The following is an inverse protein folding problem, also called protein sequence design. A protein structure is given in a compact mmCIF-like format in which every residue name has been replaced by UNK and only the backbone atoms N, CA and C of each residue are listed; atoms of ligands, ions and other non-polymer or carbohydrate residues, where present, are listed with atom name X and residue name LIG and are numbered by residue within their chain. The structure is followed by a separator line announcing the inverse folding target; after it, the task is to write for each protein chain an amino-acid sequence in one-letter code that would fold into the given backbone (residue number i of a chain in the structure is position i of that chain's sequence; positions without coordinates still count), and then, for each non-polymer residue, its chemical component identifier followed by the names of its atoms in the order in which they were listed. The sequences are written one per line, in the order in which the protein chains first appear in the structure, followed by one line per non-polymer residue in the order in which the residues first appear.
data_IF_914892148691
#
_entry.id   IF_914892148691
#
_cell.length_a   1.000
_cell.length_b   1.000
_cell.length_c   1.000
_cell.angle_alpha   90.00
_cell.angle_beta   90.00
_cell.angle_gamma   90.00
#
_symmetry.space_group_name_H-M   'P 1'
#
loop_
_entity.id
_entity.type
_entity.pdbx_description
1 polymer ?
#
# COMPACT_ATOMS: atom_id res chain seq x y z
N UNK A 1 -26.90 10.29 3.79
CA UNK A 1 -25.78 10.62 2.36
C UNK A 1 -24.55 10.14 3.26
N UNK A 2 -24.04 9.70 1.74
CA UNK A 2 -22.73 9.24 2.03
C UNK A 2 -21.86 10.16 2.05
N UNK A 3 -20.99 10.55 3.15
CA UNK A 3 -19.46 11.43 2.97
C UNK A 3 -17.88 10.69 3.15
N UNK A 4 -17.57 11.40 2.35
CA UNK A 4 -16.43 10.52 1.96
C UNK A 4 -14.94 11.63 2.69
N UNK A 5 -13.81 11.27 3.31
CA UNK A 5 -12.47 11.95 3.33
C UNK A 5 -11.80 11.37 2.02
N UNK A 6 -10.96 12.83 1.15
CA UNK A 6 -10.15 12.20 0.35
C UNK A 6 -8.83 12.44 1.16
N UNK A 7 -8.83 11.32 1.21
CA UNK A 7 -6.55 11.59 1.26
C UNK A 7 -5.81 11.61 0.72
N UNK A 8 -6.36 12.46 -0.76
CA UNK A 8 -5.71 12.81 -1.65
C UNK A 8 -6.07 12.60 -3.18
N UNK A 9 -6.29 13.77 -4.16
CA UNK A 9 -6.84 13.67 -5.97
C UNK A 9 -7.22 12.96 -6.53
N UNK A 10 -7.66 12.93 -7.68
CA UNK A 10 -9.20 12.29 -8.38
C UNK A 10 -8.54 11.18 -9.60
N UNK A 11 -7.11 10.83 -9.38
CA UNK A 11 -6.86 10.26 -10.67
C UNK A 11 -5.96 8.67 -9.94
N UNK A 12 -7.19 7.54 -10.12
CA UNK A 12 -6.60 6.37 -9.93
C UNK A 12 -6.06 5.97 -8.09
N UNK A 13 -7.53 5.66 -7.79
CA UNK A 13 -7.50 5.38 -5.85
C UNK A 13 -8.34 4.03 -5.75
N UNK A 14 -8.46 3.83 -4.50
CA UNK A 14 -8.91 2.70 -3.69
C UNK A 14 -9.77 3.15 -3.05
N UNK A 15 -11.17 2.90 -3.09
CA UNK A 15 -12.15 3.44 -2.45
C UNK A 15 -12.67 2.57 -0.78
N UNK A 16 -12.26 2.76 0.40
CA UNK A 16 -12.76 1.68 1.31
C UNK A 16 -13.94 2.36 1.88
N UNK A 17 -14.87 1.07 2.20
CA UNK A 17 -15.88 1.51 2.48
C UNK A 17 -16.63 0.55 3.90
N UNK A 18 -16.80 1.18 4.97
CA UNK A 18 -17.18 0.96 6.13
C UNK A 18 -18.27 0.70 6.66
N UNK A 19 -18.71 -0.46 7.36
CA UNK A 19 -20.35 -0.29 8.17
C UNK A 19 -20.46 -1.10 9.18
N UNK A 20 -21.18 -0.23 10.07
CA UNK A 20 -21.12 -0.78 11.40
C UNK A 20 -22.81 -1.68 11.86
N UNK A 21 -22.79 -2.45 11.79
CA UNK A 21 -24.19 -3.27 12.43
C UNK A 21 -24.46 -3.63 14.26
N UNK A 22 -25.06 -2.43 14.54
CA UNK A 22 -25.43 -2.65 16.13
C UNK A 22 -27.13 -3.93 16.48
N UNK A 23 -27.27 -4.63 17.53
CA UNK A 23 -28.13 -5.09 18.26
C UNK A 23 -28.88 -4.97 19.34
N UNK A 24 -29.65 -3.79 19.94
CA UNK A 24 -30.20 -3.70 20.66
C UNK A 24 -30.46 -4.13 21.67
N UNK A 25 -30.93 -5.31 21.33
CA UNK A 25 -31.55 -6.20 22.81
C UNK A 25 -30.38 -7.18 23.16
N UNK A 26 -29.46 -7.65 22.62
CA UNK A 26 -28.26 -8.44 23.28
C UNK A 26 -26.86 -7.37 23.30
N UNK A 27 -26.90 -5.74 23.00
CA UNK A 27 -25.93 -4.62 23.06
C UNK A 27 -24.83 -5.56 21.94
N UNK A 28 -24.77 -6.64 20.95
CA UNK A 28 -23.91 -7.03 20.22
C UNK A 28 -23.90 -6.12 18.94
N UNK A 29 -22.76 -5.99 18.77
CA UNK A 29 -22.01 -5.04 17.37
C UNK A 29 -21.02 -5.67 16.18
N UNK A 30 -21.24 -5.84 15.17
CA UNK A 30 -20.23 -6.22 14.07
C UNK A 30 -19.95 -4.81 13.36
N UNK A 31 -18.90 -4.74 12.83
CA UNK A 31 -18.42 -4.11 12.00
C UNK A 31 -17.88 -4.74 10.50
N UNK A 32 -17.87 -4.21 9.93
CA UNK A 32 -17.37 -4.59 8.41
C UNK A 32 -16.81 -3.76 7.33
N UNK A 33 -16.12 -4.04 6.33
CA UNK A 33 -15.79 -3.16 5.23
C UNK A 33 -15.36 -3.97 3.55
N UNK A 34 -14.98 -3.30 2.91
CA UNK A 34 -14.71 -3.36 1.25
C UNK A 34 -13.71 -2.58 1.13
N UNK A 35 -13.01 -2.93 0.21
CA UNK A 35 -12.08 -2.08 -1.16
C UNK A 35 -12.22 -2.60 -2.26
N UNK A 36 -12.10 -1.13 -3.16
CA UNK A 36 -12.66 -1.39 -4.31
C UNK A 36 -11.28 -0.45 -5.29
N UNK A 37 -11.17 -1.21 -6.18
CA UNK A 37 -10.72 0.03 -7.62
C UNK A 37 -11.07 0.84 -7.75
N UNK A 38 -10.90 2.06 -8.60
CA UNK A 38 -11.45 3.23 -8.83
C UNK A 38 -12.54 2.87 -9.85
N UNK A 39 -12.61 1.83 -10.21
CA UNK A 39 -13.81 1.16 -11.50
C UNK A 39 -15.31 0.89 -10.30
N UNK A 40 -15.04 0.91 -9.17
CA UNK A 40 -15.68 0.44 -8.31
C UNK A 40 -16.00 -1.20 -7.91
N UNK A 41 -14.86 -1.90 -8.72
CA UNK A 41 -14.48 -3.59 -8.86
C UNK A 41 -14.29 -3.59 -7.09
N UNK A 42 -14.65 -4.60 -6.45
CA UNK A 42 -14.67 -5.21 -5.16
C UNK A 42 -13.13 -5.93 -5.43
N UNK A 43 -12.08 -5.60 -4.67
CA UNK A 43 -11.32 -6.77 -4.42
C UNK A 43 -11.31 -7.30 -3.30
N UNK A 44 -11.22 -6.51 -2.53
CA UNK A 44 -11.16 -7.50 -0.73
C UNK A 44 -11.93 -6.49 0.28
N UNK A 45 -12.10 -7.79 1.40
CA UNK A 45 -13.17 -7.56 2.48
C UNK A 45 -12.75 -8.32 4.00
N UNK A 46 -13.56 -7.16 4.64
CA UNK A 46 -13.56 -7.67 6.13
C UNK A 46 -14.64 -7.56 6.79
N UNK A 47 -15.03 -8.62 7.96
CA UNK A 47 -15.49 -8.45 8.96
C UNK A 47 -14.79 -8.60 10.49
N UNK A 48 -15.32 -7.65 11.64
CA UNK A 48 -15.05 -7.77 12.62
C UNK A 48 -16.28 -7.71 13.68
N UNK A 49 -15.69 -8.85 14.89
CA UNK A 49 -17.01 -9.20 15.80
C UNK A 49 -16.19 -8.01 17.05
N UNK A 50 -17.33 -7.17 17.46
CA UNK A 50 -16.64 -6.19 18.48
C UNK A 50 -17.49 -6.55 20.02
N UNK A 51 -18.20 -7.31 20.09
CA UNK A 51 -18.68 -7.51 21.42
C UNK A 51 -19.77 -6.21 21.75
N UNK A 52 -19.38 -6.06 22.79
CA UNK A 52 -20.61 -4.92 23.69
C UNK A 52 -20.10 -3.47 22.93
N UNK A 53 -20.82 -2.85 22.29
CA UNK A 53 -20.29 -1.93 21.53
C UNK A 53 -21.40 -0.80 21.11
N UNK A 54 -21.18 0.76 21.53
CA UNK A 54 -22.22 0.98 20.23
C UNK A 54 -21.97 1.11 18.66
N UNK A 55 -22.73 1.43 18.10
CA UNK A 55 -22.88 1.54 16.61
C UNK A 55 -21.85 2.65 15.90
N UNK A 56 -21.58 3.81 17.14
CA UNK A 56 -20.33 4.72 16.75
C UNK A 56 -19.42 4.20 16.57
N UNK A 57 -18.52 3.39 17.87
CA UNK A 57 -17.49 2.84 18.17
C UNK A 57 -17.32 1.43 17.25
N UNK A 58 -18.95 1.40 16.63
CA UNK A 58 -18.69 0.39 15.64
C UNK A 58 -17.70 0.71 14.46
N UNK A 59 -18.12 1.85 13.69
CA UNK A 59 -18.12 2.68 12.90
C UNK A 59 -16.19 2.86 12.93
N UNK A 60 -15.91 3.57 14.02
CA UNK A 60 -14.41 3.91 13.98
C UNK A 60 -13.64 2.53 14.08
N UNK A 61 -14.16 1.49 14.66
CA UNK A 61 -13.48 0.07 14.45
C UNK A 61 -13.44 -0.27 13.01
N UNK A 62 -14.53 -0.34 11.81
CA UNK A 62 -14.40 -0.40 11.13
C UNK A 62 -13.31 0.24 9.75
N UNK A 63 -13.35 1.70 10.22
CA UNK A 63 -12.31 2.35 9.83
C UNK A 63 -10.89 1.95 10.17
N UNK A 64 -10.84 1.86 11.40
CA UNK A 64 -9.28 1.43 12.02
C UNK A 64 -8.67 -0.14 11.13
N UNK A 65 -9.95 -0.95 10.86
CA UNK A 65 -9.41 -1.93 10.07
C UNK A 65 -9.01 -2.03 8.45
N UNK A 66 -9.97 -0.97 8.13
CA UNK A 66 -10.08 -1.12 7.15
C UNK A 66 -9.02 -0.63 6.39
N UNK A 67 -8.44 1.01 7.05
CA UNK A 67 -6.72 0.99 7.14
C UNK A 67 -5.88 0.85 6.98
N UNK A 68 -5.69 -0.43 7.99
CA UNK A 68 -4.78 -1.23 8.23
C UNK A 68 -4.76 -2.13 7.66
N UNK A 69 -5.83 -2.92 7.03
CA UNK A 69 -5.78 -3.45 5.57
C UNK A 69 -5.75 -3.06 4.76
N UNK A 70 -5.56 -1.67 4.04
CA UNK A 70 -5.17 -1.04 3.02
C UNK A 70 -3.21 -0.87 3.29
N UNK A 71 -3.25 -0.37 4.17
CA UNK A 71 -1.61 -0.63 4.53
C UNK A 71 -0.60 -1.45 4.17
N UNK A 72 -1.63 -2.61 4.85
CA UNK A 72 -0.73 -4.33 4.48
C UNK A 72 -1.07 -4.22 3.41
N UNK A 73 -1.62 -3.92 2.34
CA UNK A 73 -2.02 -4.16 1.14
C UNK A 73 -1.27 -3.32 -0.19
N UNK A 74 -0.63 -2.54 0.60
CA UNK A 74 0.03 -1.45 -0.25
C UNK A 74 -0.88 -0.42 -0.95
N UNK A 75 -1.73 0.09 -0.20
CA UNK A 75 -2.97 0.71 -1.42
C UNK A 75 -2.94 2.04 -1.22
N UNK A 76 -2.27 2.78 -1.99
CA UNK A 76 -1.95 4.30 -1.89
C UNK A 76 -3.45 4.89 -2.82
N UNK A 77 -3.32 6.30 -1.90
CA UNK A 77 -4.72 6.94 -2.69
C UNK A 77 -6.12 6.77 -2.27
N UNK A 78 -6.47 6.02 -1.07
CA UNK A 78 -7.27 6.30 -0.32
C UNK A 78 -8.25 6.83 -0.18
N UNK A 79 -9.69 6.60 -0.99
CA UNK A 79 -10.80 7.28 -0.10
C UNK A 79 -11.64 6.44 1.01
N UNK A 80 -11.61 7.07 2.23
CA UNK A 80 -12.23 6.47 3.30
C UNK A 80 -13.42 6.73 3.04
N UNK A 81 -14.68 6.07 2.87
CA UNK A 81 -16.11 6.26 2.64
C UNK A 81 -16.73 5.99 3.84
N UNK A 82 -17.16 6.74 4.97
CA UNK A 82 -18.22 6.36 5.95
C UNK A 82 -19.96 7.17 5.54
N UNK A 83 -20.70 6.05 6.80
CA UNK A 83 -22.43 6.40 6.46
C UNK A 83 -22.45 7.50 7.65
N UNK A 84 -21.39 7.73 8.61
CA UNK A 84 -21.58 8.91 10.17
C UNK A 84 -20.69 9.77 9.77
N UNK A 85 -21.10 10.90 9.24
CA UNK A 85 -21.02 12.53 9.20
C UNK A 85 -20.14 12.87 10.08
N UNK A 86 -20.26 12.95 11.56
CA UNK A 86 -19.77 13.05 12.87
C UNK A 86 -18.40 12.55 13.13
N UNK A 87 -17.96 11.16 12.49
CA UNK A 87 -16.83 10.55 12.38
C UNK A 87 -15.93 11.18 11.14
N UNK A 88 -16.64 11.53 10.20
CA UNK A 88 -16.22 11.96 9.27
C UNK A 88 -15.58 13.75 9.77
N UNK A 89 -16.19 14.35 10.14
CA UNK A 89 -16.15 15.48 11.00
C UNK A 89 -15.18 15.71 11.91
N UNK A 90 -14.49 14.57 12.84
CA UNK A 90 -13.86 14.20 13.59
C UNK A 90 -12.30 14.05 12.90
N UNK A 91 -12.43 12.90 12.21
CA UNK A 91 -11.43 12.64 11.15
C UNK A 91 -10.37 14.07 10.47
N UNK A 92 -11.48 15.08 10.37
CA UNK A 92 -11.24 16.13 9.61
C UNK A 92 -10.70 17.42 10.95
N UNK A 93 -10.60 16.92 12.14
CA UNK A 93 -9.90 17.82 13.44
C UNK A 93 -10.81 18.68 13.28
N UNK A 94 -12.27 18.30 13.50
CA UNK A 94 -14.02 19.00 14.41
C UNK A 94 -14.14 18.72 15.31
N UNK A 95 -14.25 18.91 16.43
CA UNK A 95 -15.36 18.66 17.28
C UNK A 95 -14.80 17.27 17.96
N UNK A 96 -13.26 17.46 18.49
CA UNK A 96 -12.45 16.28 19.24
C UNK A 96 -13.04 16.62 20.95
N UNK A 97 -13.57 17.67 21.74
CA UNK A 97 -13.23 18.36 22.53
C UNK A 97 -14.06 17.43 23.91
N UNK A 98 -15.08 16.26 23.28
CA UNK A 98 -15.30 15.31 24.29
C UNK A 98 -16.18 14.05 23.98
N UNK A 99 -14.74 13.35 23.50
CA UNK A 99 -14.89 11.77 22.90
C UNK A 99 -14.71 11.19 24.07
N UNK A 100 -15.75 9.97 24.36
CA UNK A 100 -14.80 9.16 25.61
C UNK A 100 -14.24 8.30 24.66
N UNK A 101 -14.02 7.60 23.49
CA UNK A 101 -12.89 7.04 22.75
C UNK A 101 -12.19 7.53 21.93
N UNK A 102 -11.46 8.43 22.60
CA UNK A 102 -10.27 9.51 22.03
C UNK A 102 -8.89 8.55 21.73
N UNK A 103 -8.54 7.90 22.04
CA UNK A 103 -7.41 6.47 21.38
C UNK A 103 -8.11 6.24 20.33
N UNK A 104 -8.99 5.64 20.30
CA UNK A 104 -9.12 4.73 18.74
C UNK A 104 -9.37 5.89 17.59
N UNK A 105 -9.89 7.05 17.96
CA UNK A 105 -10.01 8.03 17.03
C UNK A 105 -8.52 8.38 16.47
N UNK A 106 -7.52 8.68 17.55
CA UNK A 106 -6.01 8.99 17.06
C UNK A 106 -5.62 7.60 17.06
N UNK A 107 -5.80 6.88 16.85
CA UNK A 107 -5.41 5.76 16.39
C UNK A 107 -5.50 5.41 14.74
N UNK A 108 -6.70 5.77 14.40
CA UNK A 108 -6.99 5.99 13.09
C UNK A 108 -6.56 7.21 12.20
N UNK A 109 -6.36 8.54 12.91
CA UNK A 109 -5.88 9.80 12.49
C UNK A 109 -4.04 9.51 12.50
N UNK A 110 -3.41 8.89 13.06
CA UNK A 110 -1.98 8.40 12.88
C UNK A 110 -1.68 7.63 11.80
N UNK A 111 -2.43 6.24 11.40
CA UNK A 111 -2.54 5.79 10.52
C UNK A 111 -2.66 6.46 9.22
N UNK A 112 -3.80 7.38 9.32
CA UNK A 112 -3.68 8.60 8.36
C UNK A 112 -2.60 9.65 8.22
N UNK A 113 -2.23 10.21 8.96
CA UNK A 113 -1.12 11.02 8.98
C UNK A 113 0.44 10.67 8.99
N UNK A 114 0.16 9.27 9.42
CA UNK A 114 1.46 8.64 8.69
C UNK A 114 2.00 8.23 7.71
N UNK A 115 0.94 8.58 7.02
CA UNK A 115 1.38 9.06 5.16
C UNK A 115 2.58 7.87 4.86
N UNK A 116 2.43 7.05 4.94
CA UNK A 116 2.98 5.58 4.11
C UNK A 116 4.37 5.63 4.09
N UNK A 117 5.19 6.02 5.22
CA UNK A 117 6.67 6.31 5.14
C UNK A 117 7.36 4.98 4.58
N UNK A 118 7.89 5.39 3.35
CA UNK A 118 7.99 4.47 1.82
C UNK A 118 9.76 5.01 2.45
N UNK A 119 10.31 3.46 2.86
CA UNK A 119 11.89 3.65 2.07
C UNK A 119 12.41 3.83 0.72
N UNK A 120 13.52 4.68 0.82
CA UNK A 120 14.03 4.90 -0.44
C UNK A 120 15.25 4.13 -0.76
N UNK A 121 14.95 3.49 -1.19
CA UNK A 121 16.71 2.92 -1.71
C UNK A 121 17.17 2.91 -3.48
N UNK A 122 18.17 3.57 -2.80
CA UNK A 122 18.93 3.70 -4.35
C UNK A 122 19.47 2.20 -4.60
N UNK A 123 19.06 1.22 -5.63
CA UNK A 123 19.24 0.11 -6.32
C UNK A 123 20.92 0.23 -6.96
N UNK A 124 21.57 -0.79 -6.17
CA UNK A 124 22.95 -0.91 -6.58
C UNK A 124 24.08 0.06 -5.28
N UNK A 125 23.34 0.75 -4.63
CA UNK A 125 23.86 1.96 -3.86
C UNK A 125 24.93 2.81 -4.61
N UNK A 126 25.89 2.92 -4.35
CA UNK A 126 26.99 3.82 -4.87
C UNK A 126 27.11 3.28 -6.32
N UNK A 127 26.91 1.90 -6.75
CA UNK A 127 27.55 1.54 -8.20
C UNK A 127 25.92 1.82 -8.96
N UNK A 128 25.03 2.11 -8.47
CA UNK A 128 23.89 2.28 -9.15
C UNK A 128 23.23 0.75 -10.03
N UNK A 129 22.29 1.05 -11.01
CA UNK A 129 22.00 -0.28 -11.11
C UNK A 129 23.19 -0.81 -12.78
N UNK A 130 24.19 -1.63 -12.12
CA UNK A 130 25.10 -2.01 -12.93
C UNK A 130 25.53 -3.06 -12.99
N UNK A 131 26.09 -4.12 -14.41
CA UNK A 131 26.19 -5.54 -13.78
C UNK A 131 27.83 -5.53 -12.97
N UNK A 132 28.31 -4.66 -12.97
CA UNK A 132 29.45 -4.74 -11.72
C UNK A 132 29.41 -5.37 -10.57
N UNK A 133 28.35 -4.71 -9.59
CA UNK A 133 27.92 -5.96 -8.71
C UNK A 133 26.87 -6.85 -8.89
N UNK A 134 25.97 -7.76 -8.03
CA UNK A 134 25.02 -8.39 -7.91
C UNK A 134 24.51 -7.83 -6.96
N UNK A 135 23.16 -7.64 -7.91
CA UNK A 135 21.64 -6.85 -7.56
C UNK A 135 20.87 -7.84 -6.55
N UNK A 136 21.28 -9.32 -6.55
CA UNK A 136 20.41 -9.99 -5.48
C UNK A 136 21.60 -9.73 -4.51
N UNK A 137 23.22 -9.83 -4.11
CA UNK A 137 23.90 -9.25 -3.06
C UNK A 137 23.87 -7.85 -2.69
N UNK A 138 23.46 -6.89 -3.29
CA UNK A 138 22.71 -5.74 -2.74
C UNK A 138 21.66 -5.76 -1.61
N UNK A 139 20.76 -6.81 -2.85
CA UNK A 139 19.43 -6.75 -1.50
C UNK A 139 19.26 -7.75 -0.74
N UNK A 140 20.27 -8.55 -0.43
CA UNK A 140 20.69 -9.24 0.67
C UNK A 140 20.62 -8.39 2.34
N UNK A 141 19.46 -9.04 3.09
CA UNK A 141 19.64 -8.30 4.24
C UNK A 141 18.98 -6.83 4.50
N UNK A 142 18.21 -6.75 3.37
CA UNK A 142 17.07 -5.72 3.56
C UNK A 142 15.85 -5.78 3.82
N UNK A 143 15.01 -5.16 4.22
CA UNK A 143 13.91 -5.81 4.60
C UNK A 143 12.77 -4.72 3.97
N UNK A 144 12.29 -5.28 2.45
CA UNK A 144 11.50 -4.74 1.88
C UNK A 144 9.74 -4.44 1.90
N UNK A 145 9.25 -3.73 1.89
CA UNK A 145 8.14 -3.52 2.24
C UNK A 145 7.25 -3.17 1.29
N UNK A 146 5.65 -3.78 0.94
CA UNK A 146 4.97 -2.87 -0.56
C UNK A 146 4.86 -1.67 0.41
N UNK A 147 4.85 -1.22 -0.99
CA UNK A 147 4.92 0.38 -0.90
C UNK A 147 6.90 1.20 -0.75
N UNK A 148 7.54 0.06 -0.49
CA UNK A 148 9.11 1.11 -0.70
C UNK A 148 9.45 1.59 -2.17
N UNK A 149 10.12 2.76 -2.09
CA UNK A 149 10.57 2.94 -3.51
C UNK A 149 12.03 2.57 -3.64
N UNK A 150 12.06 2.24 -4.99
CA UNK A 150 13.73 1.61 -5.72
C UNK A 150 13.67 2.41 -6.53
N UNK A 151 15.18 3.51 -6.72
CA UNK A 151 15.48 4.45 -7.42
C UNK A 151 16.42 3.88 -8.26
N UNK A 152 16.49 3.80 -9.61
CA UNK A 152 17.45 3.00 -10.86
C UNK A 152 18.02 4.09 -11.21
N UNK A 153 19.48 4.06 -10.79
CA UNK A 153 20.19 5.57 -11.21
C UNK A 153 21.00 4.35 -12.15
N UNK A 154 21.25 4.88 -13.57
CA UNK A 154 22.01 3.66 -14.16
C UNK A 154 22.25 4.89 -15.79
N UNK A 155 23.48 4.15 -16.68
CA UNK A 155 23.95 4.73 -17.94
C UNK A 155 22.62 4.14 -19.19
N UNK A 156 22.39 5.32 -19.65
CA UNK A 156 21.07 5.02 -20.59
C UNK A 156 21.54 3.87 -21.57
N UNK A 157 22.49 3.52 -21.69
CA UNK A 157 22.59 1.97 -22.25
C UNK A 157 22.85 1.10 -21.94
N UNK A 158 21.81 0.70 -20.64
CA UNK A 158 21.30 0.00 -20.19
C UNK A 158 20.06 0.52 -19.57
N UNK A 159 18.68 -0.21 -19.28
CA UNK A 159 16.84 0.11 -19.11
C UNK A 159 16.37 -0.84 -17.48
N UNK A 160 15.84 -0.29 -17.27
CA UNK A 160 14.67 -1.50 -16.45
C UNK A 160 13.31 -2.00 -16.74
N UNK A 161 13.32 -3.28 -16.45
CA UNK A 161 11.99 -3.63 -17.18
C UNK A 161 11.24 -4.40 -15.73
N UNK A 162 10.16 -3.89 -15.17
CA UNK A 162 9.48 -4.41 -14.43
C UNK A 162 8.60 -5.93 -15.25
N UNK A 163 9.01 -7.11 -15.01
CA UNK A 163 8.55 -8.89 -15.67
C UNK A 163 8.01 -9.34 -14.31
N UNK A 164 7.16 -10.67 -15.10
CA UNK A 164 6.69 -11.71 -14.25
C UNK A 164 7.93 -12.50 -13.68
N UNK A 165 7.81 -13.30 -13.17
CA UNK A 165 8.71 -14.68 -12.43
C UNK A 165 9.56 -15.01 -14.24
N UNK A 166 8.59 -15.72 -14.79
CA UNK A 166 9.13 -16.40 -15.83
C UNK A 166 9.81 -15.66 -16.55
N UNK A 167 9.46 -14.53 -17.17
CA UNK A 167 10.37 -13.29 -17.38
C UNK A 167 11.83 -12.85 -17.11
N UNK A 168 11.57 -12.91 -15.76
CA UNK A 168 13.09 -12.58 -14.60
C UNK A 168 13.66 -13.51 -15.21
N UNK A 169 13.59 -15.23 -14.59
CA UNK A 169 13.75 -16.34 -15.30
C UNK A 169 14.36 -16.36 -16.59
N UNK A 170 14.14 -15.84 -17.61
CA UNK A 170 14.08 -16.07 -19.36
C UNK A 170 15.16 -14.77 -19.67
N UNK A 171 15.12 -13.99 -18.22
CA UNK A 171 15.92 -12.56 -18.91
C UNK A 171 14.82 -12.25 -20.34
N UNK A 172 13.24 -11.98 -20.54
CA UNK A 172 12.45 -11.73 -21.71
C UNK A 172 11.56 -10.61 -20.98
N UNK A 173 11.34 -9.83 -22.09
CA UNK A 173 10.13 -8.87 -21.71
C UNK A 173 9.14 -9.27 -22.85
N UNK A 174 7.77 -9.13 -21.87
CA UNK A 174 6.51 -9.53 -22.37
C UNK A 174 5.62 -8.28 -22.79
N UNK A 175 4.34 -8.72 -23.42
CA UNK A 175 3.41 -7.51 -23.51
C UNK A 175 3.14 -7.11 -22.14
N UNK A 176 2.96 -7.67 -21.09
CA UNK A 176 2.83 -6.93 -19.78
C UNK A 176 3.81 -6.44 -19.18
N UNK A 177 4.84 -6.35 -19.56
CA UNK A 177 5.80 -5.74 -19.00
C UNK A 177 5.90 -4.40 -19.11
N UNK A 178 6.56 -3.50 -17.96
CA UNK A 178 7.13 -2.13 -18.05
C UNK A 178 8.27 -1.88 -18.40
N UNK A 179 8.54 -1.08 -19.06
CA UNK A 179 9.79 -0.81 -19.37
C UNK A 179 10.78 0.41 -19.01
N UNK A 180 11.69 1.21 -18.56
CA UNK A 180 11.35 2.23 -18.30
C UNK A 180 13.21 2.45 -18.92
N UNK A 181 13.14 4.08 -19.44
CA UNK A 181 14.72 4.77 -19.91
C UNK A 181 15.33 5.81 -19.57
N UNK A 182 14.68 6.30 -18.42
CA UNK A 182 15.33 7.97 -17.98
C UNK A 182 16.48 7.46 -17.51
N UNK A 183 16.74 6.62 -17.11
CA UNK A 183 18.34 6.92 -16.22
C UNK A 183 17.62 7.18 -14.98
N UNK A 184 16.97 7.46 -14.20
CA UNK A 184 16.86 7.88 -12.74
C UNK A 184 15.43 7.55 -12.69
N UNK A 185 15.00 6.13 -12.63
CA UNK A 185 13.55 5.72 -12.57
C UNK A 185 13.52 5.12 -11.09
N UNK A 186 12.01 6.05 -10.65
CA UNK A 186 11.81 5.56 -9.40
C UNK A 186 10.41 4.71 -9.67
N UNK A 187 10.41 3.26 -8.78
CA UNK A 187 9.34 2.32 -9.10
C UNK A 187 8.87 2.05 -7.34
N UNK A 188 7.62 1.81 -7.54
CA UNK A 188 6.76 1.19 -5.79
C UNK A 188 6.95 -0.04 -6.16
N UNK A 189 7.68 -1.12 -4.55
CA UNK A 189 7.44 -2.24 -4.86
C UNK A 189 5.84 -2.27 -4.25
N UNK A 190 5.23 -3.70 -5.17
CA UNK A 190 3.81 -4.38 -4.69
C UNK A 190 4.24 -4.87 -3.59
N UNK A 191 2.86 -5.25 -2.80
CA UNK A 191 3.36 -6.78 -1.68
C UNK A 191 3.47 -8.00 -2.81
N UNK A 192 4.38 -8.88 -2.62
CA UNK A 192 5.01 -10.11 -2.37
C UNK A 192 5.71 -9.91 -3.72
N UNK A 193 6.07 -11.05 -4.68
CA UNK A 193 7.08 -10.83 -5.53
C UNK A 193 7.77 -9.71 -6.29
N UNK A 194 8.38 -9.33 -6.51
CA UNK A 194 8.62 -8.15 -7.68
C UNK A 194 9.94 -8.52 -8.36
N UNK A 195 9.86 -8.09 -10.05
CA UNK A 195 10.87 -9.06 -10.65
C UNK A 195 11.52 -7.46 -11.52
N UNK A 196 12.52 -7.38 -11.87
CA UNK A 196 13.32 -6.64 -12.96
C UNK A 196 14.78 -7.19 -13.60
N UNK A 197 14.33 -6.42 -14.17
CA UNK A 197 15.56 -7.19 -15.17
C UNK A 197 15.96 -5.45 -16.41
N UNK A 198 17.05 -6.10 -16.69
CA UNK A 198 17.67 -4.85 -18.05
C UNK A 198 17.45 -5.89 -19.08
N UNK A 199 16.52 -4.95 -20.35
CA UNK A 199 15.90 -6.10 -21.38
C UNK A 199 16.30 -6.40 -22.14
N UNK A 200 17.81 -6.41 -22.34
CA UNK A 200 18.87 -6.43 -23.18
C UNK A 200 18.82 -8.09 -22.90
N UNK A 201 18.88 -8.87 -23.71
CA UNK A 201 19.04 -10.63 -22.95
C UNK A 201 20.65 -10.99 -22.13
N UNK A 202 21.49 -10.69 -23.13
CA UNK A 202 23.15 -10.73 -22.89
C UNK A 202 23.26 -9.96 -21.34
N UNK A 203 22.65 -8.26 -21.53
CA UNK A 203 23.11 -8.20 -20.01
C UNK A 203 22.26 -8.89 -18.47
N UNK A 204 20.98 -8.99 -18.98
CA UNK A 204 20.49 -9.89 -17.48
C UNK A 204 21.33 -10.73 -17.41
N UNK A 205 21.65 -11.28 -18.52
CA UNK A 205 22.12 -12.89 -18.47
C UNK A 205 23.14 -12.92 -17.55
N UNK A 206 24.10 -11.60 -17.63
CA UNK A 206 25.76 -11.57 -16.88
C UNK A 206 25.34 -10.70 -15.25
N UNK A 207 23.66 -11.07 -15.38
CA UNK A 207 23.14 -10.65 -13.93
C UNK A 207 22.75 -9.24 -13.41
N UNK A 208 22.11 -8.38 -14.62
CA UNK A 208 21.35 -7.28 -14.34
C UNK A 208 20.26 -7.36 -14.22
N UNK A 209 19.88 -7.96 -13.10
CA UNK A 209 18.00 -8.75 -12.84
C UNK A 209 18.38 -8.69 -10.94
N UNK A 210 16.64 -8.21 -10.76
CA UNK A 210 16.47 -8.26 -9.43
C UNK A 210 15.35 -8.61 -8.69
N UNK A 211 15.04 -10.11 -8.16
CA UNK A 211 14.33 -10.38 -7.24
C UNK A 211 13.75 -10.16 -5.92
N UNK A 212 12.91 -9.37 -5.88
CA UNK A 212 12.69 -8.63 -4.22
C UNK A 212 11.48 -9.48 -3.98
N UNK A 213 10.79 -9.84 -2.63
CA UNK A 213 10.08 -10.24 -1.95
C UNK A 213 8.71 -9.73 -1.07
N UNK A 214 8.85 -8.54 -1.37
CA UNK A 214 7.85 -7.25 -0.29
C UNK A 214 6.91 -7.76 0.85
N UNK A 215 7.27 -7.34 1.74
CA UNK A 215 6.14 -7.74 2.76
C UNK A 215 5.23 -6.77 3.18
N UNK A 216 4.36 -7.05 4.00
CA UNK A 216 3.49 -5.98 4.66
C UNK A 216 4.69 -4.85 5.77
N UNK A 217 4.26 -3.78 5.36
CA UNK A 217 5.11 -2.65 6.20
C UNK A 217 4.73 -3.22 7.92
N UNK A 218 5.69 -3.06 8.62
CA UNK A 218 5.90 -3.54 10.42
C UNK A 218 4.37 -2.87 11.23
N UNK A 219 3.80 -3.31 11.93
CA UNK A 219 3.22 -2.53 12.26
C UNK A 219 3.73 -1.64 13.30
N UNK A 220 3.33 0.16 13.22
CA UNK A 220 4.01 0.99 13.82
C UNK A 220 3.36 0.64 15.53
N UNK A 221 4.88 0.94 15.84
CA UNK A 221 4.71 1.35 17.85
C UNK A 221 4.13 1.53 18.04
#
# INVERSE_FOLDING_TARGET
MHESINLLSPEGGWILNTDGVYKLNSGLAVTGGLIRDSNGDWKVGFMLRLGRVNSSIAEIWGARQGLNLAKMLGLRNLILEMNAKWIVDIFNGEGMDDFPELDLVNDCLEIIKEGWVVEHYIVGGEEGWDPVITMQGWAQGKDFHAGDVLEFIYDQKFDVAIVDKEGHDTCTVSDKSIQFFDGDDNITLAFGPNYFICSFPDICAIGLQLAINATAPPPSV
#
